data_IF_066760899617
#
_entry.id   IF_066760899617
#
_cell.length_a   1.000
_cell.length_b   1.000
_cell.length_c   1.000
_cell.angle_alpha   90.00
_cell.angle_beta   90.00
_cell.angle_gamma   90.00
#
_symmetry.space_group_name_H-M   'P 1'
#
loop_
_entity.id
_entity.type
_entity.pdbx_description
1 polymer ?
#
# COMPACT_ATOMS: atom_id res chain seq x y z
N UNK A 1 -25.97 -28.35 -5.85
CA UNK A 1 -25.17 -28.05 -4.86
C UNK A 1 -23.86 -28.27 -4.91
N UNK A 2 -22.39 -27.76 -4.40
CA UNK A 2 -21.60 -28.08 -4.47
C UNK A 2 -21.43 -29.08 -2.87
N UNK A 3 -20.48 -30.46 -2.90
CA UNK A 3 -20.57 -31.15 -1.60
C UNK A 3 -20.20 -30.23 -0.10
N UNK A 4 -19.83 -29.44 -0.53
CA UNK A 4 -19.18 -28.67 0.89
C UNK A 4 -19.69 -27.34 0.85
N UNK A 5 -20.65 -26.81 -0.16
CA UNK A 5 -21.37 -25.43 -0.12
C UNK A 5 -22.99 -25.23 0.80
N UNK A 6 -22.90 -24.67 2.23
CA UNK A 6 -23.47 -24.34 2.59
C UNK A 6 -22.90 -24.68 3.78
N UNK A 7 -22.17 -26.07 3.98
CA UNK A 7 -21.40 -26.50 5.53
C UNK A 7 -20.47 -25.51 6.09
N UNK A 8 -21.01 -24.40 6.65
CA UNK A 8 -20.04 -23.37 7.24
C UNK A 8 -19.06 -22.49 6.40
N UNK A 9 -18.87 -23.03 5.04
CA UNK A 9 -18.01 -22.56 3.60
C UNK A 9 -18.89 -22.30 2.48
N UNK A 10 -18.56 -21.10 1.51
CA UNK A 10 -19.44 -20.58 0.78
C UNK A 10 -18.42 -20.99 -0.60
N UNK A 11 -18.73 -22.65 -1.59
CA UNK A 11 -18.13 -22.83 -2.33
C UNK A 11 -18.68 -22.36 -4.03
N UNK A 12 -17.86 -20.88 -4.57
CA UNK A 12 -18.19 -20.89 -6.06
C UNK A 12 -17.31 -21.74 -7.11
N UNK A 13 -18.20 -22.96 -7.97
CA UNK A 13 -17.77 -23.52 -8.96
C UNK A 13 -17.26 -22.21 -9.88
N UNK A 14 -15.98 -22.20 -10.74
CA UNK A 14 -15.48 -21.67 -11.39
C UNK A 14 -15.46 -22.50 -12.86
N UNK A 15 -15.92 -23.66 -13.19
CA UNK A 15 -15.49 -24.08 -14.25
C UNK A 15 -14.47 -25.65 -13.96
N UNK A 16 -14.58 -26.28 -15.42
CA UNK A 16 -13.78 -27.30 -15.00
C UNK A 16 -11.83 -27.61 -15.23
N UNK A 17 -12.11 -26.34 -15.91
CA UNK A 17 -10.32 -25.93 -16.39
C UNK A 17 -9.17 -25.72 -15.07
N UNK A 18 -8.25 -26.73 -15.20
CA UNK A 18 -7.57 -25.91 -13.88
C UNK A 18 -7.08 -24.72 -13.91
N UNK A 19 -6.63 -23.91 -12.99
CA UNK A 19 -6.16 -22.50 -12.78
C UNK A 19 -7.19 -21.65 -12.92
N UNK A 20 -8.40 -21.87 -13.35
CA UNK A 20 -9.31 -20.49 -13.21
C UNK A 20 -9.35 -20.07 -11.39
N UNK A 21 -9.77 -20.64 -10.50
CA UNK A 21 -10.06 -20.43 -9.36
C UNK A 21 -7.93 -19.43 -9.13
N UNK A 22 -7.06 -20.13 -9.23
CA UNK A 22 -5.70 -19.25 -9.17
C UNK A 22 -5.88 -18.23 -9.74
N UNK A 23 -5.96 -17.92 -10.97
CA UNK A 23 -6.50 -16.98 -11.98
C UNK A 23 -6.82 -15.74 -11.63
N UNK A 24 -8.16 -16.62 -10.87
CA UNK A 24 -8.93 -15.14 -10.32
C UNK A 24 -9.11 -14.52 -8.79
N UNK A 25 -7.99 -15.15 -8.31
CA UNK A 25 -7.06 -14.87 -6.98
C UNK A 25 -6.58 -14.25 -7.41
N UNK A 26 -5.56 -14.50 -8.54
CA UNK A 26 -4.40 -13.39 -8.10
C UNK A 26 -4.83 -12.25 -8.99
N UNK A 27 -5.48 -12.37 -10.39
CA UNK A 27 -6.07 -10.64 -10.03
C UNK A 27 -7.52 -9.89 -9.67
N UNK A 28 -7.48 -10.62 -7.89
CA UNK A 28 -8.28 -9.64 -6.84
C UNK A 28 -7.15 -9.55 -5.99
N UNK A 29 -5.69 -10.37 -5.84
CA UNK A 29 -4.92 -9.83 -5.36
C UNK A 29 -4.43 -8.63 -5.78
N UNK A 30 -3.85 -8.61 -7.45
CA UNK A 30 -3.54 -7.64 -7.87
C UNK A 30 -4.15 -6.06 -7.68
N UNK A 31 -5.70 -6.19 -7.77
CA UNK A 31 -6.43 -5.46 -7.72
C UNK A 31 -6.30 -4.76 -6.38
N UNK A 32 -6.73 -5.09 -5.13
CA UNK A 32 -6.59 -5.18 -3.64
C UNK A 32 -5.23 -4.43 -3.15
N UNK A 33 -4.00 -5.23 -3.48
CA UNK A 33 -2.76 -5.46 -2.57
C UNK A 33 -2.24 -3.57 -3.79
N UNK A 34 -2.26 -3.94 -4.92
CA UNK A 34 -1.80 -3.07 -5.91
C UNK A 34 -2.11 -1.91 -5.12
N UNK A 35 -3.69 -1.57 -5.80
CA UNK A 35 -3.93 -0.44 -4.63
C UNK A 35 -3.71 0.19 -3.76
N UNK A 36 -3.29 -0.48 -2.73
CA UNK A 36 -2.64 -0.50 -0.94
C UNK A 36 -1.50 0.06 -1.75
N UNK A 37 -0.67 -0.33 -2.38
CA UNK A 37 0.69 -0.11 -2.44
C UNK A 37 0.82 1.43 -3.61
N UNK A 38 -0.23 1.53 -4.56
CA UNK A 38 -0.46 3.11 -5.41
C UNK A 38 -0.54 3.96 -3.87
N UNK A 39 -1.56 3.80 -3.09
CA UNK A 39 -1.75 4.61 -1.84
C UNK A 39 -0.73 5.45 -1.01
N UNK A 40 -0.42 4.02 -0.63
CA UNK A 40 1.18 4.48 -0.02
C UNK A 40 2.05 5.19 -0.90
N UNK A 41 2.30 5.05 -1.54
CA UNK A 41 3.52 5.51 -2.67
C UNK A 41 3.11 7.00 -2.86
N UNK A 42 1.96 7.35 -3.12
CA UNK A 42 1.30 8.72 -3.53
C UNK A 42 1.69 9.82 -2.32
N UNK A 43 1.07 8.76 -0.98
CA UNK A 43 0.85 9.94 0.45
C UNK A 43 2.70 9.90 0.54
N UNK A 44 3.43 9.16 0.85
CA UNK A 44 4.38 8.58 1.07
C UNK A 44 5.40 10.39 0.13
N UNK A 45 5.15 10.04 -0.95
CA UNK A 45 5.84 11.03 -1.85
C UNK A 45 5.36 12.48 -1.65
N UNK A 46 4.01 12.86 -1.20
CA UNK A 46 3.19 14.00 -0.65
C UNK A 46 3.76 14.49 0.27
N UNK A 47 4.08 13.69 1.79
CA UNK A 47 5.00 13.41 2.80
C UNK A 47 6.18 14.29 2.60
N UNK A 48 7.09 13.69 1.60
CA UNK A 48 8.14 13.72 1.48
C UNK A 48 8.29 15.04 1.04
N UNK A 49 7.33 15.88 0.34
CA UNK A 49 6.90 16.98 -0.27
C UNK A 49 6.40 18.06 0.56
N UNK A 50 6.34 17.54 2.17
CA UNK A 50 5.92 18.54 2.91
C UNK A 50 4.14 19.05 2.48
N UNK A 51 3.46 18.28 1.56
CA UNK A 51 1.89 18.62 0.82
C UNK A 51 0.96 17.13 1.57
N UNK A 52 1.20 16.77 2.56
CA UNK A 52 0.01 16.09 3.46
C UNK A 52 -1.28 16.43 3.33
N UNK A 53 -0.54 17.96 4.20
CA UNK A 53 -2.00 18.18 4.48
C UNK A 53 -2.72 18.78 3.44
N UNK A 54 -2.33 19.35 2.60
CA UNK A 54 -3.00 19.75 0.85
C UNK A 54 -3.54 18.24 0.55
N UNK A 55 -3.01 17.61 0.50
CA UNK A 55 -3.26 16.07 -0.56
C UNK A 55 -4.45 15.50 0.33
N UNK A 56 -4.38 15.90 1.72
CA UNK A 56 -5.33 15.11 2.61
C UNK A 56 -6.77 16.11 2.26
N UNK A 57 -6.70 17.13 2.31
CA UNK A 57 -7.87 18.10 2.21
C UNK A 57 -8.51 18.23 0.95
N UNK A 58 -7.93 17.71 -0.13
CA UNK A 58 -8.38 17.63 -1.98
C UNK A 58 -9.16 16.56 -1.88
N UNK A 59 -8.39 15.08 -0.86
CA UNK A 59 -9.20 13.82 -1.20
C UNK A 59 -10.38 13.98 0.07
N UNK A 60 -10.34 14.81 1.10
CA UNK A 60 -11.32 14.66 1.26
C UNK A 60 -12.82 15.27 0.52
N UNK A 61 -12.40 16.42 -0.20
CA UNK A 61 -12.89 17.60 -0.51
C UNK A 61 -13.82 16.36 -2.10
N UNK A 62 -12.93 15.64 -2.96
CA UNK A 62 -13.29 15.38 -4.12
C UNK A 62 -13.02 13.99 -4.25
N UNK A 63 -12.48 12.96 -3.04
CA UNK A 63 -12.14 11.54 -3.32
C UNK A 63 -12.14 10.66 -1.48
N UNK A 64 -13.54 11.51 -0.55
CA UNK A 64 -13.93 11.02 0.10
C UNK A 64 -13.42 9.88 0.58
N UNK A 65 -14.53 8.29 -0.68
CA UNK A 65 -14.46 7.19 -0.03
C UNK A 65 -12.92 6.57 -0.24
N UNK A 66 -12.04 6.95 -1.19
CA UNK A 66 -10.84 6.52 -1.08
C UNK A 66 -10.17 6.67 0.49
N UNK A 67 -10.04 8.16 0.69
CA UNK A 67 -9.53 8.79 2.04
C UNK A 67 -9.63 7.50 3.10
N UNK A 68 -11.27 7.70 3.42
CA UNK A 68 -11.43 6.84 4.06
C UNK A 68 -11.15 4.74 4.39
N UNK A 69 -11.17 4.74 2.81
CA UNK A 69 -10.35 3.41 2.74
C UNK A 69 -9.13 3.11 3.17
N UNK A 70 -8.11 4.29 2.55
CA UNK A 70 -6.55 4.56 2.78
C UNK A 70 -6.42 4.35 4.68
N UNK A 71 -7.13 5.48 5.30
CA UNK A 71 -7.58 5.62 6.80
C UNK A 71 -7.79 3.84 7.61
N UNK A 72 -8.27 3.22 7.00
CA UNK A 72 -8.89 1.97 7.99
C UNK A 72 -7.94 1.17 6.85
N UNK A 73 -7.42 1.09 5.89
CA UNK A 73 -6.08 0.21 5.67
C UNK A 73 -4.81 0.26 5.96
N UNK A 74 -4.25 1.54 5.60
CA UNK A 74 -2.81 1.46 5.51
C UNK A 74 -2.02 1.21 6.75
N UNK A 75 -2.68 1.99 7.73
CA UNK A 75 -2.02 1.45 9.22
C UNK A 75 -1.55 0.13 9.61
N UNK A 76 -2.38 -0.57 9.21
CA UNK A 76 -2.33 -2.66 9.00
C UNK A 76 -1.45 -3.17 8.25
N UNK A 77 -0.76 -2.44 7.06
CA UNK A 77 0.13 -2.55 6.20
C UNK A 77 1.37 -3.24 6.66
N UNK A 78 2.38 -2.37 7.83
CA UNK A 78 3.60 -2.77 8.03
C UNK A 78 4.44 -3.94 8.51
N UNK A 79 2.95 -4.33 9.37
CA UNK A 79 2.85 -5.97 9.76
C UNK A 79 2.88 -7.00 8.86
N UNK A 80 2.13 -6.75 8.12
CA UNK A 80 2.15 -7.83 6.95
C UNK A 80 2.94 -7.79 5.59
N UNK A 81 3.22 -6.73 5.42
CA UNK A 81 4.40 -6.33 4.70
C UNK A 81 5.50 -7.63 3.77
N UNK A 82 6.13 -8.11 5.07
CA UNK A 82 6.99 -8.90 4.49
C UNK A 82 6.69 -10.44 3.89
N UNK A 83 5.01 -10.59 3.90
CA UNK A 83 4.67 -11.66 3.38
C UNK A 83 4.41 -11.30 1.99
N UNK A 84 3.74 -9.97 1.89
CA UNK A 84 2.84 -9.43 0.59
C UNK A 84 4.18 -9.28 -0.26
N UNK A 85 5.44 -8.78 -0.08
CA UNK A 85 6.15 -8.97 -0.70
C UNK A 85 6.26 -10.10 -1.80
N UNK A 86 6.29 -11.31 -1.35
CA UNK A 86 6.26 -12.60 -2.30
C UNK A 86 4.93 -13.15 -3.03
N UNK A 87 4.04 -12.21 -2.34
CA UNK A 87 2.82 -12.41 -3.20
C UNK A 87 2.63 -11.49 -4.01
N UNK A 88 2.81 -10.31 -4.01
CA UNK A 88 3.31 -9.16 -5.34
C UNK A 88 4.60 -9.73 -5.86
N UNK A 89 5.54 -10.57 -5.87
CA UNK A 89 6.56 -10.92 -6.64
C UNK A 89 5.38 -12.50 -7.77
N UNK A 90 4.78 -13.04 -7.09
CA UNK A 90 3.64 -14.08 -7.65
C UNK A 90 2.77 -13.95 -8.38
N UNK A 91 2.42 -12.67 -8.02
CA UNK A 91 1.58 -11.81 -9.17
C UNK A 91 2.20 -11.15 -10.78
N UNK A 92 3.50 -10.67 -10.10
CA UNK A 92 3.96 -9.89 -11.40
C UNK A 92 4.55 -11.33 -12.53
N UNK A 93 5.15 -12.28 -11.66
CA UNK A 93 5.21 -13.57 -12.88
C UNK A 93 3.76 -14.01 -13.38
N UNK A 94 2.56 -14.03 -12.47
CA UNK A 94 1.36 -14.57 -13.47
C UNK A 94 1.05 -13.61 -14.67
N UNK A 95 1.13 -12.51 -14.36
CA UNK A 95 1.12 -10.76 -15.34
C UNK A 95 1.93 -11.12 -16.34
N UNK A 96 3.03 -11.21 -16.51
CA UNK A 96 4.36 -11.80 -16.90
C UNK A 96 3.70 -13.04 -18.05
N UNK A 97 3.31 -14.41 -17.28
CA UNK A 97 2.78 -15.46 -18.06
C UNK A 97 1.78 -15.14 -19.28
N UNK A 98 0.99 -14.16 -18.86
CA UNK A 98 -0.07 -14.27 -19.42
C UNK A 98 0.24 -12.96 -20.62
N UNK A 99 1.73 -12.12 -20.81
CA UNK A 99 2.10 -11.35 -21.37
C UNK A 99 1.91 -9.67 -21.55
N UNK A 100 1.18 -9.56 -19.80
CA UNK A 100 1.26 -7.93 -19.41
C UNK A 100 2.55 -8.06 -18.43
N UNK A 101 2.97 -6.48 -18.76
CA UNK A 101 4.26 -6.31 -17.77
C UNK A 101 3.90 -6.67 -16.10
N UNK A 102 5.24 -7.18 -15.63
CA UNK A 102 5.19 -7.27 -14.75
C UNK A 102 5.58 -6.18 -13.48
N UNK A 103 6.05 -4.66 -13.83
CA UNK A 103 6.51 -3.81 -13.62
C UNK A 103 6.04 -3.21 -12.25
N UNK A 104 4.47 -2.74 -13.22
CA UNK A 104 3.66 -2.44 -11.85
C UNK A 104 3.70 -3.49 -10.92
N UNK A 105 3.88 -4.67 -10.72
CA UNK A 105 3.66 -5.20 -9.50
C UNK A 105 5.13 -5.50 -8.66
N UNK A 106 5.92 -5.71 -9.24
CA UNK A 106 7.36 -5.27 -8.85
C UNK A 106 7.30 -4.37 -8.17
N UNK A 107 6.77 -3.27 -8.67
CA UNK A 107 6.76 -1.56 -8.03
C UNK A 107 6.52 -1.77 -6.62
N UNK A 108 5.27 -2.76 -6.69
CA UNK A 108 4.40 -2.68 -5.70
C UNK A 108 4.77 -3.47 -4.28
N UNK A 109 5.51 -4.37 -4.88
CA UNK A 109 6.56 -4.73 -3.75
C UNK A 109 7.81 -4.46 -3.57
N UNK A 110 8.75 -3.42 -4.36
CA UNK A 110 9.10 -2.28 -3.82
C UNK A 110 8.65 -1.81 -2.65
N UNK A 111 7.36 -1.07 -2.72
CA UNK A 111 6.92 -0.69 -1.75
C UNK A 111 6.31 -1.04 -0.50
N UNK A 112 5.79 -2.29 -0.45
CA UNK A 112 5.89 -3.39 0.79
C UNK A 112 7.30 -3.22 1.18
N UNK A 113 8.86 -3.46 0.58
CA UNK A 113 9.80 -3.19 1.18
C UNK A 113 10.36 -2.34 2.04
N UNK A 114 9.59 -1.07 1.52
CA UNK A 114 9.70 0.00 2.46
C UNK A 114 8.70 0.54 3.40
N UNK A 115 7.89 -0.19 3.91
CA UNK A 115 6.52 -0.40 4.91
C UNK A 115 8.04 -1.53 6.03
N UNK A 116 8.36 -2.48 5.39
CA UNK A 116 8.64 -3.76 6.06
C UNK A 116 10.06 -2.79 6.86
N UNK A 117 10.86 -1.78 6.38
CA UNK A 117 12.08 -0.98 7.04
C UNK A 117 11.38 -0.35 8.07
N UNK A 118 10.14 -0.15 7.95
CA UNK A 118 9.33 0.88 9.49
C UNK A 118 9.13 0.16 10.61
N UNK A 119 9.94 1.11 11.77
CA UNK A 119 9.70 0.08 12.85
C UNK A 119 8.03 -0.16 13.35
N UNK A 120 7.37 -0.43 12.43
CA UNK A 120 5.93 -0.92 12.31
C UNK A 120 5.42 -2.35 11.88
N UNK A 121 6.82 -2.61 11.08
CA UNK A 121 6.83 -3.83 10.50
C UNK A 121 7.14 -5.14 11.46
N UNK A 122 8.23 -4.65 12.79
CA UNK A 122 8.44 -4.97 13.74
C UNK A 122 7.41 -6.32 14.78
N UNK A 123 6.48 -5.54 14.58
CA UNK A 123 4.76 -5.92 15.26
C UNK A 123 4.25 -7.12 14.62
N UNK A 124 3.72 -8.21 15.25
CA UNK A 124 3.11 -9.05 14.58
C UNK A 124 2.05 -8.74 14.02
N UNK A 125 1.27 -8.88 12.93
CA UNK A 125 -0.16 -8.82 12.87
C UNK A 125 -1.37 -8.77 13.86
N UNK A 126 -1.20 -9.34 14.61
CA UNK A 126 -1.94 -9.91 15.97
C UNK A 126 -1.51 -8.63 17.17
N UNK A 127 -0.93 -8.17 16.51
CA UNK A 127 -0.44 -7.01 17.83
C UNK A 127 -0.26 -5.95 17.35
N UNK A 128 -1.35 -5.17 16.32
CA UNK A 128 -1.28 -3.78 15.49
C UNK A 128 -1.93 -3.12 16.76
N UNK A 129 -0.61 -1.62 16.84
CA UNK A 129 -2.03 -0.59 17.79
C UNK A 129 -2.94 -0.16 17.08
N UNK A 130 -4.12 -0.10 17.55
CA UNK A 130 -4.93 -0.11 17.09
C UNK A 130 -5.39 1.69 16.90
N UNK A 131 -4.54 2.42 17.55
CA UNK A 131 -4.33 3.95 17.30
C UNK A 131 -3.51 4.71 16.92
N UNK A 132 -2.62 3.66 15.71
CA UNK A 132 -1.86 4.34 14.92
C UNK A 132 -2.46 4.87 14.00
N UNK A 133 -2.46 5.55 13.52
CA UNK A 133 -2.96 6.76 12.27
C UNK A 133 -2.06 6.50 10.81
N UNK A 134 -3.40 7.08 10.06
CA UNK A 134 -2.47 6.84 8.43
C UNK A 134 -0.95 7.99 8.13
N UNK A 135 -0.88 8.99 8.97
CA UNK A 135 -0.51 9.58 8.77
C UNK A 135 1.48 9.60 9.70
N UNK A 136 1.14 9.02 11.17
CA UNK A 136 2.15 8.45 11.37
C UNK A 136 2.68 6.79 10.82
N UNK A 137 1.73 5.89 9.99
CA UNK A 137 2.33 5.24 9.17
C UNK A 137 3.00 5.54 8.05
N UNK A 138 2.45 6.81 7.26
CA UNK A 138 2.99 7.44 5.74
C UNK A 138 4.39 8.44 6.42
N UNK A 139 4.46 8.94 7.24
CA UNK A 139 5.66 9.64 7.90
C UNK A 139 6.90 8.59 8.25
N UNK A 140 6.52 7.48 9.03
CA UNK A 140 7.78 6.36 9.05
C UNK A 140 8.12 5.96 7.75
N UNK A 141 7.14 5.99 6.97
CA UNK A 141 7.34 5.38 5.69
C UNK A 141 8.53 6.34 4.64
N UNK A 142 8.26 7.55 5.02
CA UNK A 142 8.90 8.61 3.88
C UNK A 142 9.94 8.90 4.68
N UNK A 143 10.30 8.66 5.83
CA UNK A 143 11.68 8.72 6.45
C UNK A 143 12.81 7.34 6.08
N UNK A 144 11.74 6.46 5.36
CA UNK A 144 13.01 5.52 5.06
C UNK A 144 13.31 5.29 2.98
N UNK A 145 12.34 6.93 2.83
CA UNK A 145 13.41 6.84 1.67
C UNK A 145 14.25 7.69 1.55
N UNK A 146 14.96 7.42 0.26
CA UNK A 146 16.83 7.85 0.22
C UNK A 146 16.63 9.85 0.12
N UNK A 147 17.65 10.47 0.90
CA UNK A 147 17.78 11.81 0.98
C UNK A 147 17.46 12.27 -0.62
N UNK A 148 16.31 12.80 -0.74
CA UNK A 148 15.92 13.30 -2.15
C UNK A 148 16.34 14.45 -2.35
N UNK A 149 17.50 14.94 -3.55
CA UNK A 149 17.89 16.29 -3.94
C UNK A 149 16.71 17.68 -4.57
N UNK A 150 15.56 17.13 -4.78
CA UNK A 150 14.54 17.83 -5.26
C UNK A 150 14.13 19.03 -3.95
N UNK A 151 14.23 18.77 -2.89
CA UNK A 151 14.18 20.05 -2.41
C UNK A 151 15.54 20.60 -1.53
N UNK A 152 16.30 20.92 -2.06
CA UNK A 152 17.40 21.74 -1.40
C UNK A 152 16.55 22.56 -0.36
N UNK A 153 17.97 22.36 0.48
CA UNK A 153 17.25 23.22 1.65
C UNK A 153 17.41 24.50 1.71
N UNK A 154 15.96 25.32 1.51
CA UNK A 154 15.69 26.57 1.52
C UNK A 154 15.24 26.68 3.16
N UNK A 155 16.27 26.90 4.10
CA UNK A 155 16.32 27.58 5.62
C UNK A 155 15.82 28.69 4.69
N UNK A 156 14.39 29.41 5.17
CA UNK A 156 14.17 30.80 5.11
C UNK A 156 14.33 31.56 6.46
N UNK A 157 15.62 31.49 6.64
CA UNK A 157 16.53 32.49 7.32
C UNK A 157 16.62 33.39 7.08
N UNK A 158 16.03 34.67 7.09
CA UNK A 158 15.95 36.21 7.14
C UNK A 158 15.09 36.59 8.44
N UNK A 159 16.49 37.47 9.03
CA UNK A 159 16.14 38.32 10.47
C UNK A 159 15.17 39.01 9.74
N UNK A 160 13.86 39.25 10.69
CA UNK A 160 13.18 40.47 10.41
C UNK A 160 13.53 41.36 11.53
N UNK A 161 14.63 42.19 10.67
CA UNK A 161 15.51 43.87 11.01
C UNK A 161 13.98 44.93 11.20
N UNK A 162 14.12 44.91 12.01
CA UNK A 162 13.42 46.03 13.01
C UNK A 162 14.07 47.21 12.72
N UNK A 163 13.24 48.03 11.36
CA UNK A 163 13.51 49.72 11.70
C UNK A 163 12.23 50.05 11.35
#
# INVERSE_FOLDING_TARGET
MMELDGKGIAVKNLGNDIGRASGIKMCYAALTKGTSTLQVALLTVAESLGLSVELHDELAYSQKGALDSMKSGISKLPPNAHRWIGEMEEIAETFAAEGMTPDFHLGAAAIYRLLEQTPYAQKSPENIDPNRTLAETIAATAAQLPKSGIVGSKKVDQPVDTD
#
